data_IF_178160225399
#
_entry.id   IF_178160225399
#
_cell.length_a   1.000
_cell.length_b   1.000
_cell.length_c   1.000
_cell.angle_alpha   90.00
_cell.angle_beta   90.00
_cell.angle_gamma   90.00
#
_symmetry.space_group_name_H-M   'P 1'
#
loop_
_entity.id
_entity.type
_entity.pdbx_description
1 polymer ?
#
# COMPACT_ATOMS: atom_id res chain seq x y z
N UNK A 1 32.89 -4.14 2.64
CA UNK A 1 31.49 -4.98 2.91
C UNK A 1 30.37 -4.03 3.18
N UNK A 2 29.25 -3.43 2.89
CA UNK A 2 28.31 -3.13 2.87
C UNK A 2 27.67 -3.71 3.91
N UNK A 3 27.58 -3.48 5.72
CA UNK A 3 26.47 -3.91 6.00
C UNK A 3 25.27 -3.49 6.04
N UNK A 4 24.24 -4.31 6.08
CA UNK A 4 23.05 -3.75 5.84
C UNK A 4 22.86 -3.72 7.38
N UNK A 5 21.91 -2.52 7.25
CA UNK A 5 21.20 -1.68 7.99
C UNK A 5 19.84 -2.46 8.61
N UNK A 6 19.69 -3.09 9.56
CA UNK A 6 18.60 -3.62 10.28
C UNK A 6 17.91 -2.94 11.13
N UNK A 7 16.54 -2.49 11.04
CA UNK A 7 15.74 -1.50 11.70
C UNK A 7 14.37 -2.49 12.76
N UNK A 8 14.97 -1.83 13.65
CA UNK A 8 13.64 -1.95 14.59
C UNK A 8 11.97 -2.25 14.43
N UNK A 9 10.87 -3.04 13.91
CA UNK A 9 9.63 -2.65 14.20
C UNK A 9 8.83 -1.32 14.13
N UNK A 10 9.65 -0.40 15.01
CA UNK A 10 9.38 0.52 15.65
C UNK A 10 9.75 2.12 14.46
N UNK A 11 11.00 1.38 13.84
CA UNK A 11 11.58 2.10 12.66
C UNK A 11 11.29 2.13 11.89
N UNK A 12 10.77 1.05 11.24
CA UNK A 12 9.98 0.65 10.51
C UNK A 12 9.10 0.88 10.20
N UNK A 13 8.10 0.99 11.08
CA UNK A 13 6.88 1.77 11.42
C UNK A 13 6.27 2.84 10.93
N UNK A 14 7.70 3.50 11.52
CA UNK A 14 7.65 5.40 11.39
C UNK A 14 7.82 5.44 9.88
N UNK A 15 9.06 4.97 9.04
CA UNK A 15 9.41 5.07 7.87
C UNK A 15 7.95 4.58 6.87
N UNK A 16 7.84 3.40 6.96
CA UNK A 16 6.70 2.83 6.25
C UNK A 16 5.18 3.65 6.11
N UNK A 17 5.08 4.11 7.71
CA UNK A 17 3.57 4.62 7.87
C UNK A 17 2.68 3.32 7.94
N UNK A 18 3.08 2.73 8.27
CA UNK A 18 1.96 1.50 8.91
C UNK A 18 2.23 1.54 10.48
N UNK A 19 1.07 1.57 11.39
CA UNK A 19 1.46 1.11 12.73
C UNK A 19 2.06 -0.17 12.91
N UNK A 20 2.18 -0.55 14.20
CA UNK A 20 2.78 -1.38 14.93
C UNK A 20 1.84 -2.56 14.81
N UNK A 21 0.58 -2.49 15.12
CA UNK A 21 -0.18 -3.60 14.81
C UNK A 21 -0.44 -3.61 13.66
N UNK A 22 -0.71 -3.21 12.52
CA UNK A 22 -1.10 -3.67 11.09
C UNK A 22 0.21 -4.41 11.13
N UNK A 23 1.51 -3.69 10.78
CA UNK A 23 2.59 -4.49 10.79
C UNK A 23 2.64 -6.35 10.96
N UNK A 24 2.38 -6.09 12.52
CA UNK A 24 1.87 -7.70 13.25
C UNK A 24 0.41 -8.23 12.40
N UNK A 25 -0.18 -7.78 12.16
CA UNK A 25 -1.32 -8.44 11.27
C UNK A 25 -0.65 -8.60 9.96
N UNK A 26 -0.10 -8.15 9.22
CA UNK A 26 0.74 -8.39 7.81
C UNK A 26 1.54 -9.61 7.59
N UNK A 27 2.02 -9.56 8.94
CA UNK A 27 2.95 -11.11 9.12
C UNK A 27 2.07 -11.79 9.78
N UNK A 28 0.92 -11.92 10.35
CA UNK A 28 0.17 -13.05 10.52
C UNK A 28 -0.59 -13.07 9.48
N UNK A 29 -1.26 -12.69 8.50
CA UNK A 29 -1.84 -13.03 7.49
C UNK A 29 -1.28 -13.65 6.33
N UNK A 30 0.52 -13.49 5.93
CA UNK A 30 1.05 -14.11 5.19
C UNK A 30 2.00 -12.88 4.08
N UNK A 31 1.08 -11.47 4.70
CA UNK A 31 1.66 -10.30 3.45
C UNK A 31 3.24 -10.05 3.71
N UNK A 32 3.81 -10.68 4.87
CA UNK A 32 4.96 -9.88 5.22
C UNK A 32 5.84 -11.74 6.02
N UNK A 33 6.45 -12.22 4.99
CA UNK A 33 7.04 -13.50 5.53
C UNK A 33 8.83 -13.14 5.42
N UNK A 34 9.53 -14.21 5.97
CA UNK A 34 10.80 -14.22 6.33
C UNK A 34 11.37 -13.47 6.97
N UNK A 35 10.87 -11.94 8.03
CA UNK A 35 11.38 -11.43 8.12
C UNK A 35 12.17 -11.29 9.24
N UNK A 36 13.83 -10.61 9.14
CA UNK A 36 15.42 -11.27 10.08
C UNK A 36 14.57 -10.76 11.36
N UNK A 37 14.91 -11.98 12.11
CA UNK A 37 15.34 -11.89 13.69
C UNK A 37 16.42 -11.79 14.55
N UNK A 38 16.78 -10.72 15.30
CA UNK A 38 17.66 -10.58 15.74
C UNK A 38 18.58 -11.89 16.77
N UNK A 39 19.25 -12.03 17.34
CA UNK A 39 19.86 -13.38 18.19
C UNK A 39 19.07 -13.15 19.62
N UNK A 40 18.50 -12.01 19.80
CA UNK A 40 17.65 -11.80 20.84
C UNK A 40 16.14 -12.39 20.58
N UNK A 41 15.91 -12.67 19.19
CA UNK A 41 14.89 -13.43 18.55
C UNK A 41 13.68 -11.91 17.94
N UNK A 42 14.22 -11.13 18.51
CA UNK A 42 13.45 -9.49 18.34
C UNK A 42 13.63 -9.52 16.54
N UNK A 43 12.30 -8.61 15.80
CA UNK A 43 11.76 -8.92 14.33
C UNK A 43 12.92 -7.42 14.42
N UNK A 44 13.21 -7.92 12.74
CA UNK A 44 14.53 -6.82 12.59
C UNK A 44 14.09 -6.64 10.78
N UNK A 45 13.85 -5.46 10.72
CA UNK A 45 13.36 -5.51 9.17
C UNK A 45 14.74 -4.73 8.23
N UNK A 46 14.83 -5.31 7.30
CA UNK A 46 15.77 -4.88 6.03
C UNK A 46 15.49 -3.88 4.83
N UNK A 47 16.49 -3.02 4.25
CA UNK A 47 15.72 -2.37 3.51
C UNK A 47 15.01 -2.98 2.62
N UNK A 48 14.81 -3.87 1.68
CA UNK A 48 13.78 -5.05 0.77
C UNK A 48 13.22 -4.72 1.54
N UNK A 49 12.75 -4.85 2.60
CA UNK A 49 11.38 -5.19 3.63
C UNK A 49 10.79 -3.85 3.47
N UNK A 50 11.27 -3.20 3.57
CA UNK A 50 10.71 -2.18 3.66
C UNK A 50 10.50 -1.22 2.51
N UNK A 51 10.98 -1.66 1.03
CA UNK A 51 10.51 -1.35 0.24
C UNK A 51 9.51 -2.20 -0.57
N UNK A 52 9.59 -3.67 0.37
CA UNK A 52 7.96 -4.27 0.22
C UNK A 52 6.67 -3.44 0.76
N UNK A 53 6.99 -2.53 2.21
CA UNK A 53 6.02 -2.42 2.79
C UNK A 53 5.67 -1.06 2.05
N UNK A 54 6.63 -0.44 0.86
CA UNK A 54 5.97 0.96 0.26
C UNK A 54 5.34 0.17 -0.83
N UNK A 55 5.36 -0.98 -1.65
CA UNK A 55 4.55 -1.40 -2.62
C UNK A 55 3.25 -1.77 -1.68
N UNK A 56 2.77 -2.24 -0.46
CA UNK A 56 1.95 -2.45 -0.02
C UNK A 56 1.06 -1.45 0.44
N UNK A 57 1.69 -0.30 0.78
CA UNK A 57 0.91 0.77 1.52
C UNK A 57 0.13 1.35 0.62
N UNK A 58 0.93 1.62 -0.87
CA UNK A 58 0.18 2.11 -2.20
C UNK A 58 -0.77 0.97 -2.29
N UNK A 59 -0.68 -0.47 -2.54
CA UNK A 59 -2.23 -0.96 -2.42
C UNK A 59 -2.80 -0.74 -1.26
N UNK A 60 -2.58 -0.64 -0.10
CA UNK A 60 -3.71 -0.44 0.52
C UNK A 60 -4.38 0.92 0.62
N UNK A 61 -3.27 1.94 0.19
CA UNK A 61 -4.09 3.85 0.32
C UNK A 61 -4.94 3.53 -0.99
N UNK A 62 -4.73 2.72 -2.11
CA UNK A 62 -5.15 2.78 -3.46
C UNK A 62 -6.63 1.75 -3.59
N UNK A 63 -7.17 1.13 -2.70
CA UNK A 63 -7.90 0.42 -2.39
C UNK A 63 -8.38 -0.88 -2.57
N UNK A 64 -7.03 -1.74 -2.87
CA UNK A 64 -6.91 -2.98 -2.79
C UNK A 64 -7.02 -3.76 -2.00
N UNK A 65 -8.51 -4.71 -2.49
CA UNK A 65 -8.80 -5.48 -1.13
C UNK A 65 -7.64 -6.60 -0.67
N UNK A 66 -8.22 -6.68 0.11
CA UNK A 66 -6.82 -7.15 1.56
C UNK A 66 -6.48 -9.25 1.10
N UNK A 67 -7.92 -9.44 0.24
CA UNK A 67 -7.30 -11.02 -0.80
C UNK A 67 -6.59 -10.66 -1.68
N UNK A 68 -6.59 -9.73 -2.43
CA UNK A 68 -5.54 -9.81 -3.69
C UNK A 68 -4.16 -9.10 -2.99
N UNK A 69 -4.13 -8.17 -1.93
CA UNK A 69 -2.57 -7.81 -1.91
C UNK A 69 -2.37 -9.16 -1.40
N UNK A 70 -2.74 -10.31 -0.44
CA UNK A 70 -2.68 -11.74 -0.37
C UNK A 70 -2.22 -12.60 -1.59
N UNK A 71 -2.89 -12.60 -2.78
CA UNK A 71 -2.38 -12.80 -3.50
C UNK A 71 -1.32 -12.40 -4.53
N UNK A 72 -1.24 -11.02 -4.51
CA UNK A 72 0.03 -10.32 -4.82
C UNK A 72 0.98 -11.37 -4.50
N UNK A 73 1.20 -10.83 -2.87
CA UNK A 73 2.34 -11.62 -1.63
C UNK A 73 2.63 -12.93 -2.54
N UNK A 74 1.87 -14.06 -2.58
CA UNK A 74 2.18 -15.27 -3.14
C UNK A 74 2.53 -15.62 -4.40
N UNK A 75 2.06 -14.54 -5.13
CA UNK A 75 2.43 -14.21 -6.38
C UNK A 75 4.03 -13.91 -6.70
N UNK A 76 4.46 -12.95 -5.76
CA UNK A 76 5.96 -12.07 -5.25
C UNK A 76 7.04 -14.07 -4.89
N UNK A 77 6.03 -14.40 -4.07
CA UNK A 77 7.20 -15.56 -3.76
C UNK A 77 7.59 -16.59 -4.96
N UNK A 78 6.60 -16.64 -5.85
CA UNK A 78 6.65 -17.84 -7.29
C UNK A 78 7.81 -17.02 -8.18
N UNK A 79 8.81 -18.08 -8.22
CA UNK A 79 10.16 -17.79 -8.65
C UNK A 79 9.36 -17.62 -10.46
N UNK A 80 10.54 -17.12 -11.21
CA UNK A 80 10.38 -17.54 -12.43
C UNK A 80 9.30 -16.11 -13.03
N UNK A 81 9.41 -16.38 -14.82
CA UNK A 81 8.74 -15.52 -15.59
C UNK A 81 7.49 -15.44 -14.99
N UNK A 82 6.91 -17.00 -15.31
CA UNK A 82 5.10 -16.88 -15.05
C UNK A 82 4.40 -16.45 -13.73
N UNK A 83 5.42 -16.28 -12.40
CA UNK A 83 5.31 -15.46 -11.47
C UNK A 83 5.39 -14.31 -11.57
N UNK A 84 6.36 -13.47 -12.47
CA UNK A 84 6.59 -11.94 -12.30
C UNK A 84 5.19 -11.43 -13.78
N UNK A 85 4.95 -12.46 -14.55
CA UNK A 85 3.71 -12.12 -15.25
C UNK A 85 2.50 -12.18 -14.61
N UNK A 86 2.42 -13.10 -14.10
CA UNK A 86 1.08 -13.05 -12.81
C UNK A 86 1.01 -11.48 -11.99
N UNK A 87 1.84 -11.00 -11.40
CA UNK A 87 1.99 -10.04 -10.88
C UNK A 87 1.99 -9.26 -11.84
N UNK A 88 2.30 -8.85 -13.01
CA UNK A 88 2.47 -7.70 -14.01
C UNK A 88 0.52 -7.82 -13.84
N UNK A 89 -0.27 -8.67 -14.01
CA UNK A 89 -1.41 -8.50 -14.78
C UNK A 89 -2.30 -8.43 -13.36
N UNK A 90 -2.42 -8.46 -12.38
CA UNK A 90 -2.62 -8.02 -10.92
C UNK A 90 -2.36 -6.44 -10.47
N UNK A 91 -1.18 -6.00 -11.11
CA UNK A 91 -0.91 -4.77 -10.46
C UNK A 91 -1.75 -3.90 -12.02
N UNK A 92 -1.68 -4.36 -13.31
CA UNK A 92 -2.51 -3.40 -14.00
C UNK A 92 -4.02 -3.92 -13.74
N UNK A 93 -3.92 -4.94 -13.40
CA UNK A 93 -5.68 -4.79 -13.58
C UNK A 93 -6.26 -3.80 -11.96
N UNK A 94 -5.30 -3.53 -10.84
CA UNK A 94 -5.29 -2.36 -10.22
C UNK A 94 -5.44 -1.24 -10.39
N UNK A 95 -4.39 -1.14 -11.41
CA UNK A 95 -3.78 0.24 -11.97
C UNK A 95 -5.53 0.60 -12.91
N UNK A 96 -5.76 -0.12 -13.74
CA UNK A 96 -7.68 0.17 -14.13
C UNK A 96 -8.50 0.41 -12.90
N UNK A 97 -8.75 -0.69 -12.07
CA UNK A 97 -9.27 0.48 -10.96
C UNK A 97 -9.16 1.45 -10.24
N UNK A 98 -7.97 1.81 -10.11
CA UNK A 98 -7.60 3.24 -9.77
C UNK A 98 -7.56 4.30 -10.81
N UNK A 99 -7.15 4.32 -12.19
CA UNK A 99 -7.84 4.82 -12.91
C UNK A 99 -9.76 5.48 -13.28
N UNK A 100 -10.31 4.51 -13.05
CA UNK A 100 -11.66 4.54 -12.38
C UNK A 100 -12.13 5.20 -11.25
N UNK A 101 -11.40 5.08 -10.17
CA UNK A 101 -11.94 5.56 -9.41
C UNK A 101 -11.58 7.09 -9.14
N UNK A 102 -10.32 7.33 -9.77
CA UNK A 102 -9.36 8.65 -10.31
C UNK A 102 -11.07 9.60 -11.15
N UNK A 103 -11.60 9.09 -11.94
CA UNK A 103 -12.36 9.49 -13.10
C UNK A 103 -13.78 9.60 -12.13
N UNK A 104 -14.51 8.88 -11.08
CA UNK A 104 -15.68 9.24 -10.21
C UNK A 104 -15.24 10.02 -9.78
N UNK A 105 -14.01 10.17 -8.85
CA UNK A 105 -14.12 11.61 -7.72
C UNK A 105 -13.54 12.57 -8.74
N UNK A 106 -13.52 12.64 -9.70
CA UNK A 106 -13.33 13.77 -10.89
C UNK A 106 -14.71 14.63 -10.62
N UNK A 107 -15.64 13.27 -10.94
CA UNK A 107 -17.34 13.76 -11.17
C UNK A 107 -17.52 14.42 -10.14
N UNK A 108 -17.23 13.68 -8.95
CA UNK A 108 -17.99 13.87 -7.58
C UNK A 108 -17.83 15.62 -7.07
N UNK A 109 -16.30 15.26 -7.61
CA UNK A 109 -15.60 17.05 -7.29
C UNK A 109 -16.61 18.32 -8.18
N UNK A 110 -16.27 18.07 -9.35
CA UNK A 110 -17.59 18.51 -10.20
C UNK A 110 -19.00 19.16 -9.87
N UNK A 111 -19.11 18.11 -9.11
CA UNK A 111 -21.01 17.97 -8.26
C UNK A 111 -20.41 18.91 -7.33
N UNK A 112 -19.64 19.05 -6.52
CA UNK A 112 -19.09 19.27 -5.05
C UNK A 112 -19.01 21.02 -5.58
N UNK A 113 -18.28 21.22 -6.43
CA UNK A 113 -18.08 23.06 -7.27
C UNK A 113 -19.18 23.66 -7.54
N UNK A 114 -20.34 22.65 -8.25
CA UNK A 114 -21.18 23.29 -8.48
C UNK A 114 -22.53 23.69 -7.39
N UNK A 115 -22.31 22.97 -6.34
CA UNK A 115 -23.16 23.08 -5.26
C UNK A 115 -22.30 24.34 -4.44
N UNK A 116 -21.23 24.59 -3.94
CA UNK A 116 -20.67 25.85 -3.57
C UNK A 116 -20.74 26.96 -4.58
N UNK A 117 -20.84 27.25 -5.81
CA UNK A 117 -21.00 28.05 -6.62
C UNK A 117 -22.31 28.37 -6.75
N UNK A 118 -23.10 27.68 -6.42
CA UNK A 118 -25.16 27.99 -6.48
C UNK A 118 -24.98 28.55 -4.80
N UNK A 119 -24.24 28.15 -3.96
CA UNK A 119 -24.41 28.55 -2.49
C UNK A 119 -23.89 30.04 -2.61
N UNK A 120 -22.60 29.97 -3.10
CA UNK A 120 -22.12 31.72 -3.71
C UNK A 120 -23.30 32.59 -3.93
N UNK A 121 -23.65 32.30 -5.29
CA UNK A 121 -24.77 32.76 -5.40
C UNK A 121 -25.91 33.76 -5.14
N UNK A 122 -26.50 32.83 -3.56
CA UNK A 122 -27.10 33.07 -2.99
C UNK A 122 -26.89 34.19 -1.71
N UNK A 123 -25.79 34.57 -1.67
CA UNK A 123 -24.88 35.11 -0.75
C UNK A 123 -25.59 36.61 -1.02
N UNK A 124 -25.86 37.49 -0.61
CA UNK A 124 -26.07 39.28 -0.44
C UNK A 124 -24.82 39.94 -0.92
N UNK A 125 -24.92 41.08 -1.73
CA UNK A 125 -23.87 41.58 -2.04
C UNK A 125 -23.29 42.76 -1.26
N UNK A 126 -22.29 43.08 -1.48
CA UNK A 126 -22.01 43.68 -0.94
C UNK A 126 -21.25 43.43 0.61
#
# INVERSE_FOLDING_TARGET
VTTQQLLTPAEAAELSGFSLDTLRYYERIGLLTAITRATSGHRRFTPDDLAWLGILRCLRDTGMPIADMRRYAELARTEGPAGLLDRIALLEQHDTAVNDHIALLERQRTHLREKIDWYRSLLPAG
#
